data_IF_919592344600
#
_entry.id   IF_919592344600
#
_cell.length_a   1.000
_cell.length_b   1.000
_cell.length_c   1.000
_cell.angle_alpha   90.00
_cell.angle_beta   90.00
_cell.angle_gamma   90.00
#
_symmetry.space_group_name_H-M   'P 1'
#
loop_
_entity.id
_entity.type
_entity.pdbx_description
1 polymer ?
#
# COMPACT_ATOMS: atom_id res chain seq x y z
N UNK A 1 -26.26 15.43 -21.67
CA UNK A 1 -24.95 16.16 -20.25
C UNK A 1 -23.55 15.32 -19.99
N UNK A 2 -22.59 15.72 -20.77
CA UNK A 2 -21.63 14.95 -20.66
C UNK A 2 -20.82 14.83 -18.68
N UNK A 3 -20.15 13.86 -18.27
CA UNK A 3 -20.56 13.71 -16.86
C UNK A 3 -19.30 14.40 -16.49
N UNK A 4 -19.36 15.82 -15.94
CA UNK A 4 -18.26 16.37 -15.09
C UNK A 4 -16.99 15.44 -14.71
N UNK A 5 -15.44 15.89 -15.08
CA UNK A 5 -14.88 15.15 -14.87
C UNK A 5 -14.27 15.98 -13.32
N UNK A 6 -13.21 14.69 -12.65
CA UNK A 6 -13.01 15.04 -11.73
C UNK A 6 -11.78 15.57 -11.57
N UNK A 7 -11.50 16.79 -10.68
CA UNK A 7 -10.04 17.86 -10.51
C UNK A 7 -8.45 16.15 -10.60
N UNK A 8 -9.08 15.14 -10.40
CA UNK A 8 -7.62 14.49 -10.47
C UNK A 8 -7.95 13.98 -11.75
N UNK A 9 -9.04 13.84 -12.88
CA UNK A 9 -9.20 13.25 -14.14
C UNK A 9 -8.57 14.17 -14.95
N UNK A 10 -8.37 15.60 -14.88
CA UNK A 10 -8.09 17.03 -15.83
C UNK A 10 -6.52 16.39 -16.23
N UNK A 11 -5.68 16.36 -15.74
CA UNK A 11 -3.87 15.69 -15.98
C UNK A 11 -3.55 15.15 -15.10
N UNK A 12 -2.51 14.66 -15.18
CA UNK A 12 -1.24 14.27 -14.63
C UNK A 12 -0.89 15.14 -13.27
N UNK A 13 -0.93 16.03 -13.38
CA UNK A 13 -0.54 17.45 -12.44
C UNK A 13 -1.35 17.21 -11.31
N UNK A 14 -2.79 17.34 -11.83
CA UNK A 14 -3.91 18.09 -10.98
C UNK A 14 -4.48 16.57 -10.20
N UNK A 15 -3.53 15.27 -10.79
CA UNK A 15 -3.55 14.12 -10.26
C UNK A 15 -2.59 13.87 -9.21
N UNK A 16 -1.52 14.04 -8.93
CA UNK A 16 -0.11 14.56 -8.38
C UNK A 16 -0.39 15.21 -7.02
N UNK A 17 -1.41 16.53 -7.34
CA UNK A 17 -1.81 17.19 -6.28
C UNK A 17 -3.07 16.75 -5.33
N UNK A 18 -3.81 16.00 -5.90
CA UNK A 18 -4.92 15.42 -5.26
C UNK A 18 -4.50 14.84 -4.47
N UNK A 19 -3.19 13.75 -4.88
CA UNK A 19 -2.58 12.60 -4.03
C UNK A 19 -2.05 13.62 -2.87
N UNK A 20 -0.92 14.17 -2.81
CA UNK A 20 -0.11 14.61 -2.47
C UNK A 20 -0.94 15.58 -0.82
N UNK A 21 -1.96 16.22 -1.55
CA UNK A 21 -3.41 16.93 -0.71
C UNK A 21 -3.86 15.66 0.23
N UNK A 22 -4.48 14.31 -0.14
CA UNK A 22 -5.36 13.60 0.25
C UNK A 22 -3.89 12.62 1.71
N UNK A 23 -2.79 12.44 1.39
CA UNK A 23 -1.57 11.84 1.68
C UNK A 23 -1.78 13.12 3.24
N UNK A 24 -1.28 14.45 2.80
CA UNK A 24 -1.62 14.94 3.74
C UNK A 24 -2.80 15.49 4.81
N UNK A 25 -3.70 15.68 4.16
CA UNK A 25 -4.64 15.26 5.43
C UNK A 25 -4.98 14.16 5.80
N UNK A 26 -4.14 13.15 5.49
CA UNK A 26 -4.36 11.68 6.17
C UNK A 26 -3.45 11.71 7.65
N UNK A 27 -2.45 12.46 7.36
CA UNK A 27 -1.40 12.59 8.03
C UNK A 27 -1.73 13.65 9.10
N UNK A 28 -2.38 15.08 8.90
CA UNK A 28 -3.16 15.61 10.10
C UNK A 28 -4.22 14.59 10.83
N UNK A 29 -5.25 13.93 10.26
CA UNK A 29 -5.77 13.08 10.77
C UNK A 29 -5.21 12.54 11.64
N UNK A 30 -4.54 11.47 11.59
CA UNK A 30 -3.58 10.69 11.96
C UNK A 30 -3.20 11.24 13.05
N UNK A 31 -2.19 12.51 12.91
CA UNK A 31 -1.53 13.34 14.01
C UNK A 31 -2.63 13.54 15.10
N UNK A 32 -3.85 13.91 14.59
CA UNK A 32 -4.78 14.53 15.46
C UNK A 32 -5.54 13.30 16.70
N UNK A 33 -5.39 12.31 15.47
CA UNK A 33 -6.23 10.88 16.40
C UNK A 33 -6.11 10.34 17.81
N UNK A 34 -4.89 10.75 17.96
CA UNK A 34 -4.06 10.35 19.26
C UNK A 34 -4.22 9.01 19.33
N UNK A 35 -4.54 7.82 18.35
CA UNK A 35 -4.18 6.23 17.92
C UNK A 35 -2.97 6.06 17.93
N UNK A 36 -2.25 5.08 18.65
CA UNK A 36 -1.42 4.46 18.82
C UNK A 36 -1.13 3.22 17.71
N UNK A 37 -0.77 3.28 16.96
CA UNK A 37 -0.60 2.29 15.73
C UNK A 37 0.14 1.48 16.55
N UNK A 38 0.10 -0.06 15.92
CA UNK A 38 0.57 -1.32 15.96
C UNK A 38 2.33 -0.66 15.29
N UNK A 39 3.39 -0.82 16.54
CA UNK A 39 5.02 -0.90 15.58
C UNK A 39 5.85 -1.90 16.39
N UNK A 40 5.29 -2.43 17.27
CA UNK A 40 6.59 -3.04 18.13
C UNK A 40 6.31 -4.57 17.10
N UNK A 41 7.78 -4.87 17.18
CA UNK A 41 7.90 -6.37 16.38
C UNK A 41 7.97 -7.57 17.66
N UNK A 42 7.43 -8.53 17.44
CA UNK A 42 7.85 -9.73 18.23
C UNK A 42 7.78 -11.02 17.56
N UNK A 43 9.10 -12.11 17.22
CA UNK A 43 8.65 -13.03 17.02
C UNK A 43 8.77 -14.09 17.81
N UNK A 44 7.94 -13.82 18.86
CA UNK A 44 7.35 -14.93 19.34
C UNK A 44 5.89 -15.25 19.03
N UNK A 45 5.84 -16.09 19.04
CA UNK A 45 4.49 -16.77 18.83
C UNK A 45 3.41 -16.48 19.51
N UNK A 46 2.41 -15.68 19.15
CA UNK A 46 1.34 -16.20 20.61
C UNK A 46 0.63 -17.20 21.07
N UNK A 47 0.07 -17.36 22.19
CA UNK A 47 -0.43 -19.06 22.72
C UNK A 47 -1.28 -19.77 21.53
N UNK A 48 -1.83 -19.16 21.25
CA UNK A 48 -3.04 -19.55 20.02
C UNK A 48 -2.91 -18.95 18.65
N UNK A 49 -3.05 -19.98 17.55
CA UNK A 49 -3.46 -19.49 16.29
C UNK A 49 -4.73 -19.61 15.69
N UNK A 50 -5.16 -19.01 15.57
CA UNK A 50 -6.54 -18.42 15.57
C UNK A 50 -7.22 -18.64 13.69
N UNK A 51 -6.29 -17.79 12.85
CA UNK A 51 -6.16 -17.92 11.75
C UNK A 51 -4.99 -18.06 10.79
N UNK A 52 -4.81 -18.53 9.84
CA UNK A 52 -3.17 -18.95 9.08
C UNK A 52 -3.56 -18.94 7.70
N UNK A 53 -3.61 -17.90 6.60
CA UNK A 53 -3.54 -18.07 5.27
C UNK A 53 -2.44 -18.05 4.51
N UNK A 54 -2.41 -18.73 3.42
CA UNK A 54 -1.03 -18.61 2.39
C UNK A 54 -1.63 -18.24 0.90
N UNK A 55 -1.42 -17.46 0.30
CA UNK A 55 -1.93 -17.34 -1.07
C UNK A 55 -0.94 -17.18 -2.16
N UNK A 56 -1.41 -17.57 -3.11
CA UNK A 56 -0.17 -17.52 -4.34
C UNK A 56 0.39 -16.26 -4.91
N UNK A 57 1.27 -15.30 -4.85
CA UNK A 57 2.24 -13.96 -5.49
C UNK A 57 1.41 -14.12 -6.92
N UNK A 58 1.91 -14.77 -7.47
CA UNK A 58 2.10 -15.27 -8.91
C UNK A 58 0.68 -16.05 -9.50
N UNK A 59 -0.22 -15.11 -10.26
CA UNK A 59 -0.92 -15.72 -10.71
C UNK A 59 -1.16 -15.58 -12.52
N UNK A 60 -1.12 -16.52 -13.36
CA UNK A 60 -1.30 -16.33 -14.72
C UNK A 60 -2.71 -15.79 -15.02
N UNK A 61 -2.59 -14.39 -14.66
CA UNK A 61 -4.11 -13.32 -15.19
C UNK A 61 -3.62 -12.93 -16.79
N UNK A 62 -4.69 -13.87 -17.88
CA UNK A 62 -4.68 -13.49 -18.71
C UNK A 62 -3.49 -12.71 -19.68
N UNK A 63 -3.92 -11.14 -20.76
CA UNK A 63 -2.97 -10.82 -21.23
C UNK A 63 -2.14 -9.54 -20.31
N UNK A 64 -1.96 -10.21 -19.23
CA UNK A 64 -0.82 -9.01 -18.21
C UNK A 64 0.44 -9.26 -17.75
N UNK A 65 0.97 -8.13 -18.23
CA UNK A 65 2.51 -7.32 -18.73
C UNK A 65 3.14 -8.70 -17.17
N UNK A 66 3.66 -9.61 -17.92
CA UNK A 66 4.79 -10.36 -16.96
C UNK A 66 5.85 -9.74 -16.17
N UNK A 67 6.64 -8.69 -16.55
CA UNK A 67 7.00 -7.86 -15.74
C UNK A 67 6.35 -6.96 -15.03
N UNK A 68 4.95 -6.78 -14.81
CA UNK A 68 4.47 -5.96 -13.66
C UNK A 68 4.36 -7.07 -12.77
N UNK A 69 3.87 -8.36 -12.75
CA UNK A 69 3.58 -9.93 -12.12
C UNK A 69 4.76 -9.74 -11.34
N UNK A 70 5.98 -9.63 -11.99
CA UNK A 70 7.36 -9.86 -11.11
C UNK A 70 7.65 -8.54 -10.44
N UNK A 71 7.64 -7.35 -10.69
CA UNK A 71 7.62 -5.99 -9.71
C UNK A 71 6.86 -6.19 -8.79
N UNK A 72 5.48 -6.37 -8.88
CA UNK A 72 5.08 -6.71 -7.62
C UNK A 72 5.16 -8.05 -6.61
N UNK A 73 5.79 -8.93 -6.95
CA UNK A 73 6.66 -9.59 -5.94
C UNK A 73 8.30 -9.13 -5.31
N UNK A 74 8.75 -8.09 -6.11
CA UNK A 74 9.64 -7.30 -5.52
C UNK A 74 9.25 -6.61 -4.93
N UNK A 75 8.33 -5.60 -4.91
CA UNK A 75 7.40 -4.65 -3.96
C UNK A 75 7.16 -5.70 -2.62
N UNK A 76 6.63 -6.72 -3.09
CA UNK A 76 6.05 -7.57 -1.67
C UNK A 76 7.23 -8.00 -1.26
N UNK A 77 8.40 -8.35 -1.62
CA UNK A 77 9.63 -8.89 -0.98
C UNK A 77 10.05 -7.99 -0.06
N UNK A 78 10.27 -6.21 -1.00
CA UNK A 78 10.72 -5.09 0.34
C UNK A 78 9.89 -5.13 1.40
N UNK A 79 7.92 -5.20 1.43
CA UNK A 79 7.63 -4.48 2.42
C UNK A 79 8.05 -6.14 2.97
N UNK A 80 7.35 -7.28 2.96
CA UNK A 80 7.63 -8.21 3.83
C UNK A 80 8.50 -7.88 5.36
N UNK A 81 9.51 -7.28 5.17
CA UNK A 81 10.38 -7.76 6.55
C UNK A 81 9.67 -6.31 7.55
N UNK A 82 9.38 -5.45 6.58
CA UNK A 82 9.05 -4.01 7.38
C UNK A 82 7.52 -4.47 8.05
N UNK A 83 6.49 -5.71 8.16
CA UNK A 83 5.25 -5.69 8.19
C UNK A 83 5.23 -7.14 8.93
N UNK A 84 6.37 -8.39 8.74
CA UNK A 84 6.72 -9.20 9.15
C UNK A 84 6.78 -9.13 10.75
N UNK A 85 6.14 -9.46 12.03
CA UNK A 85 6.38 -9.95 13.40
C UNK A 85 5.48 -8.70 14.02
N UNK A 86 5.00 -8.06 13.42
CA UNK A 86 4.24 -6.65 13.65
C UNK A 86 3.31 -7.56 15.17
N UNK A 87 3.27 -7.45 16.60
CA UNK A 87 2.63 -7.54 17.52
C UNK A 87 1.33 -6.23 16.80
N UNK A 88 -0.01 -6.61 17.20
CA UNK A 88 -0.94 -5.82 17.24
C UNK A 88 -1.62 -6.06 18.46
N UNK A 89 -1.65 -5.11 19.43
CA UNK A 89 -2.17 -4.86 20.82
C UNK A 89 -3.56 -4.76 21.03
N UNK A 90 -4.41 -4.78 21.96
CA UNK A 90 -6.07 -4.39 22.05
C UNK A 90 -6.32 -2.95 21.89
N UNK A 91 -6.69 -2.08 20.91
CA UNK A 91 -7.30 -0.76 21.05
C UNK A 91 -5.55 -0.51 19.38
N UNK A 92 -4.63 -1.02 19.08
CA UNK A 92 -4.15 -0.53 18.38
C UNK A 92 -4.46 -1.05 16.73
N UNK A 93 -4.08 0.29 16.40
CA UNK A 93 -4.63 -0.10 14.83
C UNK A 93 -3.88 -0.64 13.92
N UNK A 94 -3.84 -1.31 12.98
CA UNK A 94 -2.86 -1.94 12.14
C UNK A 94 -2.60 -1.36 10.81
N UNK A 95 -1.97 0.01 10.25
CA UNK A 95 -1.28 0.23 9.08
C UNK A 95 -0.46 -0.10 8.21
N UNK A 96 -0.62 -0.78 7.21
CA UNK A 96 0.29 -1.06 6.51
C UNK A 96 1.21 0.57 5.63
N UNK A 97 1.06 1.15 5.46
CA UNK A 97 1.56 2.30 5.18
C UNK A 97 2.17 2.94 5.82
N UNK A 98 1.50 2.69 7.49
CA UNK A 98 2.26 3.32 8.28
C UNK A 98 3.44 2.66 8.81
N UNK A 99 3.87 1.36 8.21
CA UNK A 99 4.84 0.55 8.78
C UNK A 99 5.65 0.65 7.20
N UNK A 100 5.57 0.67 6.00
CA UNK A 100 5.81 0.78 4.75
C UNK A 100 6.57 1.84 4.89
N UNK A 101 6.51 3.17 4.53
CA UNK A 101 6.24 4.14 4.34
C UNK A 101 5.89 4.56 2.81
N UNK A 102 6.26 5.77 2.57
CA UNK A 102 6.45 5.54 0.82
C UNK A 102 7.27 4.93 0.08
N UNK A 103 6.05 4.55 -1.18
CA UNK A 103 6.45 3.44 -1.90
C UNK A 103 7.23 4.29 -3.37
N UNK A 104 8.22 4.79 -2.90
CA UNK A 104 9.35 5.21 -3.86
C UNK A 104 10.57 4.46 -4.55
N UNK A 105 10.89 5.07 -5.67
CA UNK A 105 11.78 4.01 -6.50
C UNK A 105 13.29 4.55 -5.32
N UNK A 106 13.38 5.35 -4.76
CA UNK A 106 14.25 5.26 -3.81
C UNK A 106 14.15 4.23 -2.67
N UNK A 107 13.33 4.10 -2.45
CA UNK A 107 13.07 2.63 -1.59
C UNK A 107 13.14 1.24 -2.12
N UNK A 108 14.00 1.78 -3.39
CA UNK A 108 13.85 0.06 -4.77
C UNK A 108 12.72 -0.82 -5.09
N UNK A 109 11.45 0.46 -4.82
CA UNK A 109 10.24 0.06 -5.10
C UNK A 109 10.10 0.05 -6.74
N UNK A 110 9.36 -0.73 -7.59
CA UNK A 110 9.16 -0.83 -8.88
C UNK A 110 7.55 -0.73 -9.03
N UNK A 111 7.52 -0.10 -10.50
CA UNK A 111 6.02 0.62 -11.01
C UNK A 111 4.94 -1.31 -10.93
N UNK A 112 4.33 -0.86 -10.29
CA UNK A 112 3.07 -2.37 -9.79
C UNK A 112 1.63 -1.99 -10.99
N UNK A 113 0.69 -2.30 -9.98
CA UNK A 113 -0.10 -2.46 -11.20
C UNK A 113 -1.42 -1.79 -10.24
N UNK A 114 -2.04 -0.47 -11.22
CA UNK A 114 -2.86 0.11 -10.64
C UNK A 114 -4.62 -0.70 -11.13
N UNK A 115 -5.43 -0.73 -9.90
CA UNK A 115 -6.70 -1.28 -10.47
C UNK A 115 -7.45 0.28 -10.67
N UNK A 116 -7.78 0.43 -12.27
CA UNK A 116 -8.07 1.58 -12.51
C UNK A 116 -8.50 1.25 -14.41
N UNK A 117 -9.45 1.98 -14.94
CA UNK A 117 -9.56 2.11 -16.26
C UNK A 117 -9.02 2.64 -16.96
N UNK A 118 -7.60 3.26 -16.21
CA UNK A 118 -6.90 4.68 -16.72
C UNK A 118 -5.59 4.59 -16.33
N UNK A 119 -5.05 4.00 -17.48
CA UNK A 119 -3.61 3.23 -16.90
C UNK A 119 -2.75 4.64 -15.83
N UNK A 120 -2.12 4.70 -14.91
CA UNK A 120 -1.49 5.41 -14.34
C UNK A 120 -0.23 4.89 -13.73
N UNK A 121 1.33 5.27 -14.80
CA UNK A 121 2.55 4.39 -13.90
C UNK A 121 2.90 4.65 -12.96
N UNK A 122 2.51 4.63 -11.62
CA UNK A 122 2.69 5.74 -10.31
C UNK A 122 2.03 4.87 -9.38
N UNK A 123 1.93 3.87 -9.45
CA UNK A 123 1.60 2.99 -8.28
C UNK A 123 2.52 1.74 -8.15
N UNK A 124 2.91 1.58 -7.29
CA UNK A 124 4.07 0.44 -6.57
C UNK A 124 3.48 -0.76 -6.15
N UNK A 125 2.21 -1.38 -5.43
CA UNK A 125 1.25 -2.09 -5.31
C UNK A 125 0.38 -2.44 -6.27
#
# INVERSE_FOLDING_TARGET
MGKRKLFCEISPLTYQISVKKNIFLRKIKDALSRQRFARIKSYEKLPVMIYKHASLIRRRLGNTDLELQENKAVNLALSAPKVNGILIRPGEPFSFWHLIGPDTARHEYKVGLTISNYYCPLNFF
#
